data_IF_030593982250
#
_entry.id   IF_030593982250
#
_cell.length_a   1.000
_cell.length_b   1.000
_cell.length_c   1.000
_cell.angle_alpha   90.00
_cell.angle_beta   90.00
_cell.angle_gamma   90.00
#
_symmetry.space_group_name_H-M   'P 1'
#
loop_
_entity.id
_entity.type
_entity.pdbx_description
1 polymer ?
#
# COMPACT_ATOMS: atom_id res chain seq x y z
N UNK A 1 25.06 -8.37 -3.64
CA UNK A 1 25.12 -7.16 -3.71
C UNK A 1 24.38 -6.26 -3.78
N UNK A 2 24.09 -4.52 -3.70
CA UNK A 2 23.23 -4.08 -3.46
C UNK A 2 22.58 -4.09 -4.74
N UNK A 3 22.97 -4.39 -5.90
CA UNK A 3 22.37 -4.74 -7.05
C UNK A 3 21.34 -6.30 -7.16
N UNK A 4 21.65 -6.83 -6.42
CA UNK A 4 21.05 -8.25 -6.07
C UNK A 4 20.02 -8.04 -5.28
N UNK A 5 20.06 -7.35 -4.30
CA UNK A 5 19.29 -6.72 -3.19
C UNK A 5 18.15 -6.05 -3.93
N UNK A 6 19.01 -5.35 -5.08
CA UNK A 6 17.25 -4.22 -5.88
C UNK A 6 16.56 -5.29 -6.80
N UNK A 7 17.40 -6.09 -7.00
CA UNK A 7 16.55 -7.15 -8.46
C UNK A 7 15.66 -7.96 -7.32
N UNK A 8 15.97 -8.46 -6.67
CA UNK A 8 14.93 -9.10 -5.38
C UNK A 8 13.71 -8.20 -4.97
N UNK A 9 13.74 -7.36 -4.75
CA UNK A 9 12.74 -6.30 -4.48
C UNK A 9 11.89 -5.95 -5.62
N UNK A 10 12.92 -5.65 -7.04
CA UNK A 10 12.30 -5.63 -7.81
C UNK A 10 10.84 -6.76 -8.42
N UNK A 11 11.74 -8.01 -8.12
CA UNK A 11 11.08 -9.20 -8.26
C UNK A 11 9.29 -9.13 -8.08
N UNK A 12 9.40 -8.76 -6.61
CA UNK A 12 8.08 -8.82 -5.93
C UNK A 12 7.20 -7.63 -6.04
N UNK A 13 7.88 -6.48 -6.10
CA UNK A 13 7.04 -5.48 -6.24
C UNK A 13 6.10 -5.87 -8.05
N UNK A 14 6.96 -6.21 -9.03
CA UNK A 14 6.38 -6.59 -10.34
C UNK A 14 5.28 -7.92 -10.20
N UNK A 15 6.07 -8.76 -9.31
CA UNK A 15 4.58 -9.59 -8.97
C UNK A 15 3.49 -9.14 -8.35
N UNK A 16 3.38 -8.27 -7.52
CA UNK A 16 2.41 -7.65 -6.87
C UNK A 16 1.57 -6.83 -7.98
N UNK A 17 2.01 -6.07 -9.08
CA UNK A 17 1.48 -5.37 -9.90
C UNK A 17 1.23 -6.26 -11.05
N UNK A 18 1.46 -7.20 -11.24
CA UNK A 18 1.38 -8.44 -12.16
C UNK A 18 -0.18 -9.23 -11.77
N UNK A 19 -0.54 -9.11 -10.76
CA UNK A 19 -1.39 -9.70 -10.08
C UNK A 19 -2.44 -8.63 -9.30
N UNK A 20 -2.50 -7.73 -9.34
CA UNK A 20 -3.33 -6.47 -9.58
C UNK A 20 -4.02 -6.33 -10.84
N UNK A 21 -3.45 -5.92 -11.82
CA UNK A 21 -3.46 -6.01 -13.44
C UNK A 21 -4.71 -7.48 -13.55
N UNK A 22 -3.98 -8.46 -13.53
CA UNK A 22 -4.93 -9.83 -13.67
C UNK A 22 -6.64 -9.83 -12.43
N UNK A 23 -6.17 -9.37 -11.66
CA UNK A 23 -7.53 -9.02 -10.79
C UNK A 23 -7.95 -7.89 -11.26
N UNK A 24 -7.80 -7.04 -12.24
CA UNK A 24 -8.48 -5.87 -12.16
C UNK A 24 -8.45 -4.69 -11.54
N UNK A 25 -7.60 -4.79 -9.96
CA UNK A 25 -7.35 -3.77 -9.12
C UNK A 25 -6.16 -2.63 -9.60
N UNK A 26 -6.63 -1.53 -8.47
CA UNK A 26 -5.32 -0.66 -8.97
C UNK A 26 -3.87 -1.11 -7.90
N UNK A 27 -3.07 -1.24 -8.37
CA UNK A 27 -1.97 -1.30 -7.15
C UNK A 27 -1.35 -0.28 -6.67
N UNK A 28 -1.95 0.84 -7.07
CA UNK A 28 -1.36 1.95 -6.68
C UNK A 28 -1.98 3.08 -5.87
N UNK A 29 -3.52 2.31 -5.46
CA UNK A 29 -4.24 3.56 -4.29
C UNK A 29 -4.50 2.36 -3.47
N UNK A 30 -5.22 3.29 -2.11
CA UNK A 30 -5.31 2.40 -1.25
C UNK A 30 -6.35 3.37 0.09
N UNK A 31 -7.53 3.57 -0.93
CA UNK A 31 -8.56 4.41 -0.10
C UNK A 31 -9.18 3.62 1.10
N UNK A 32 -8.74 1.90 1.39
CA UNK A 32 -9.33 1.23 2.77
C UNK A 32 -8.91 2.05 4.12
N UNK A 33 -7.61 3.29 3.81
CA UNK A 33 -7.07 3.66 4.82
C UNK A 33 -7.54 5.35 5.30
N UNK A 34 -7.86 5.56 4.44
CA UNK A 34 -9.02 7.15 4.69
C UNK A 34 -10.08 6.87 6.20
N UNK A 35 -10.80 5.95 6.31
CA UNK A 35 -11.88 5.91 6.91
C UNK A 35 -10.61 5.94 8.41
N UNK A 36 -9.47 4.32 8.60
CA UNK A 36 -8.80 5.08 10.08
C UNK A 36 -7.73 6.12 10.11
N UNK A 37 -7.81 6.82 9.48
CA UNK A 37 -7.44 8.08 9.14
C UNK A 37 -8.26 8.79 10.09
N UNK A 38 -9.42 8.79 9.24
CA UNK A 38 -10.73 10.28 9.98
C UNK A 38 -11.30 9.84 11.80
N UNK A 39 -11.15 8.24 11.94
CA UNK A 39 -11.33 7.96 13.04
C UNK A 39 -10.32 8.28 13.81
N UNK A 40 -9.39 7.83 13.62
CA UNK A 40 -8.11 8.89 14.57
C UNK A 40 -8.15 9.82 15.18
N UNK A 41 -8.28 10.94 14.02
CA UNK A 41 -8.46 12.02 14.03
C UNK A 41 -10.26 12.59 14.78
N UNK A 42 -11.13 11.73 15.17
CA UNK A 42 -12.32 12.16 15.89
C UNK A 42 -11.89 11.64 16.91
N UNK A 43 -11.10 10.76 17.17
CA UNK A 43 -10.95 9.76 18.37
C UNK A 43 -9.94 11.31 19.53
N UNK A 44 -8.72 11.64 18.60
CA UNK A 44 -7.98 12.48 19.22
C UNK A 44 -8.39 14.03 19.67
N UNK A 45 -9.75 14.76 18.45
CA UNK A 45 -10.27 15.67 18.97
C UNK A 45 -11.36 15.55 20.15
N UNK A 46 -11.65 14.43 20.48
CA UNK A 46 -12.60 14.23 21.47
C UNK A 46 -11.77 14.17 23.11
N UNK A 47 -10.52 13.69 23.05
CA UNK A 47 -9.64 13.88 23.97
C UNK A 47 -8.93 14.75 24.52
N UNK A 48 -9.17 16.38 23.85
CA UNK A 48 -8.94 17.72 24.30
C UNK A 48 -10.60 18.15 24.67
#
# INVERSE_FOLDING_TARGET
TEETLGALLMHFMLEVILAADLLGLNAFDQPAVERGKSLARHYLGKFK
#
